data_IF_488209607525
#
_entry.id   IF_488209607525
#
_cell.length_a   1.000
_cell.length_b   1.000
_cell.length_c   1.000
_cell.angle_alpha   90.00
_cell.angle_beta   90.00
_cell.angle_gamma   90.00
#
_symmetry.space_group_name_H-M   'P 1'
#
loop_
_entity.id
_entity.type
_entity.pdbx_description
1 polymer ?
#
# COMPACT_ATOMS: atom_id res chain seq x y z
N UNK A 1 34.83 -31.89 -79.30
CA UNK A 1 33.86 -33.08 -78.18
C UNK A 1 32.60 -32.14 -78.36
N UNK A 2 31.13 -33.20 -78.16
CA UNK A 2 29.90 -32.90 -78.33
C UNK A 2 29.76 -32.49 -77.49
N UNK A 3 29.05 -31.09 -78.04
CA UNK A 3 28.49 -29.87 -76.46
C UNK A 3 27.40 -30.07 -76.07
N UNK A 4 27.68 -30.54 -74.62
CA UNK A 4 26.41 -30.35 -73.86
C UNK A 4 25.29 -29.41 -73.70
N UNK A 5 24.38 -29.51 -74.56
CA UNK A 5 22.97 -28.91 -74.73
C UNK A 5 22.04 -28.97 -73.82
N UNK A 6 21.18 -27.97 -73.04
CA UNK A 6 20.05 -28.06 -72.54
C UNK A 6 18.73 -28.86 -73.28
N UNK A 7 18.48 -29.56 -72.37
CA UNK A 7 16.87 -29.96 -72.96
C UNK A 7 16.09 -29.80 -73.66
N UNK A 8 15.34 -30.07 -74.57
CA UNK A 8 14.19 -29.15 -75.64
C UNK A 8 13.18 -28.67 -74.75
N UNK A 9 12.94 -29.30 -73.59
CA UNK A 9 12.01 -28.76 -72.76
C UNK A 9 12.64 -27.59 -72.09
N UNK A 10 13.68 -27.31 -71.40
CA UNK A 10 14.41 -26.86 -70.45
C UNK A 10 14.23 -27.37 -69.46
N UNK A 11 15.05 -26.67 -68.21
CA UNK A 11 14.50 -27.41 -67.07
C UNK A 11 13.66 -26.76 -66.10
N UNK A 12 13.30 -27.76 -64.92
CA UNK A 12 11.84 -27.68 -64.25
C UNK A 12 12.49 -26.05 -63.21
N UNK A 13 10.90 -25.69 -63.43
CA UNK A 13 11.49 -23.93 -62.73
C UNK A 13 11.91 -24.36 -61.26
N UNK A 14 13.15 -23.98 -60.70
CA UNK A 14 13.97 -23.58 -59.68
C UNK A 14 13.47 -22.56 -58.64
N UNK A 15 12.40 -22.98 -57.60
CA UNK A 15 12.28 -21.59 -56.68
C UNK A 15 13.24 -21.62 -56.20
N UNK A 16 13.47 -19.66 -56.45
CA UNK A 16 14.42 -18.95 -55.88
C UNK A 16 14.27 -18.28 -54.50
N UNK A 17 12.47 -18.15 -54.43
CA UNK A 17 12.40 -17.28 -53.01
C UNK A 17 12.08 -18.08 -52.23
N UNK A 18 12.11 -17.59 -51.09
CA UNK A 18 11.99 -17.86 -49.78
C UNK A 18 10.72 -18.49 -49.24
N UNK A 19 9.86 -19.51 -49.34
CA UNK A 19 8.63 -20.01 -48.92
C UNK A 19 8.36 -20.16 -47.35
N UNK A 20 8.37 -19.24 -46.74
CA UNK A 20 7.88 -19.23 -44.95
C UNK A 20 6.50 -18.50 -44.96
N UNK A 21 5.63 -19.91 -44.51
CA UNK A 21 4.14 -19.58 -44.21
C UNK A 21 4.15 -18.73 -42.74
N UNK A 22 3.48 -18.02 -42.99
CA UNK A 22 3.37 -16.82 -41.74
C UNK A 22 2.03 -17.78 -40.82
N UNK A 23 2.65 -18.49 -40.20
CA UNK A 23 1.63 -19.78 -38.72
C UNK A 23 1.26 -18.84 -37.82
N UNK A 24 -0.40 -19.20 -37.33
CA UNK A 24 -0.71 -18.47 -35.98
C UNK A 24 -2.03 -17.68 -35.57
N UNK A 25 -2.23 -17.14 -34.98
CA UNK A 25 -3.18 -16.08 -34.96
C UNK A 25 -2.80 -14.74 -35.15
N UNK A 26 -3.71 -14.10 -35.89
CA UNK A 26 -3.42 -12.57 -36.08
C UNK A 26 -3.12 -11.53 -34.68
N UNK A 27 -2.10 -10.66 -34.65
CA UNK A 27 -2.24 -9.95 -33.68
C UNK A 27 -3.78 -9.52 -32.63
N UNK A 28 -4.59 -9.09 -33.44
CA UNK A 28 -5.95 -9.13 -32.66
C UNK A 28 -6.35 -10.01 -31.64
N UNK A 29 -6.48 -10.92 -32.46
CA UNK A 29 -6.77 -12.51 -31.46
C UNK A 29 -6.34 -12.07 -29.98
N UNK A 30 -4.78 -12.10 -29.91
CA UNK A 30 -4.11 -12.03 -28.75
C UNK A 30 -4.46 -10.75 -28.21
N UNK A 31 -4.97 -9.85 -28.31
CA UNK A 31 -5.60 -8.55 -27.46
C UNK A 31 -6.77 -9.01 -26.74
N UNK A 32 -7.75 -9.55 -27.70
CA UNK A 32 -8.88 -10.17 -27.38
C UNK A 32 -8.79 -10.90 -26.05
N UNK A 33 -8.34 -12.40 -26.54
CA UNK A 33 -7.93 -13.04 -25.95
C UNK A 33 -7.35 -12.39 -24.18
N UNK A 34 -6.10 -11.99 -24.04
CA UNK A 34 -6.01 -11.34 -23.32
C UNK A 34 -6.97 -10.31 -22.68
N UNK A 35 -7.67 -9.75 -23.26
CA UNK A 35 -8.62 -8.47 -22.79
C UNK A 35 -9.86 -9.16 -21.92
N UNK A 36 -10.15 -10.55 -22.84
CA UNK A 36 -11.36 -11.40 -22.21
C UNK A 36 -10.72 -12.00 -20.57
N UNK A 37 -9.60 -12.48 -20.36
CA UNK A 37 -8.77 -12.72 -19.27
C UNK A 37 -9.00 -11.79 -17.95
N UNK A 38 -8.46 -10.51 -18.79
CA UNK A 38 -8.52 -9.48 -17.56
C UNK A 38 -9.68 -9.04 -17.28
N UNK A 39 -10.68 -9.11 -18.20
CA UNK A 39 -11.99 -8.33 -17.72
C UNK A 39 -12.64 -9.64 -16.73
N UNK A 40 -12.54 -10.45 -16.77
CA UNK A 40 -13.06 -12.12 -16.26
C UNK A 40 -12.44 -11.99 -15.38
N UNK A 41 -11.01 -12.05 -14.66
CA UNK A 41 -10.34 -11.68 -13.54
C UNK A 41 -10.63 -10.51 -12.97
N UNK A 42 -11.05 -9.25 -13.11
CA UNK A 42 -11.32 -8.17 -13.00
C UNK A 42 -13.29 -8.33 -11.75
N UNK A 43 -13.64 -9.04 -12.77
CA UNK A 43 -15.18 -9.45 -12.23
C UNK A 43 -15.13 -10.15 -11.46
N UNK A 44 -14.10 -11.26 -11.25
CA UNK A 44 -14.34 -11.95 -9.80
C UNK A 44 -13.40 -11.65 -8.69
N UNK A 45 -12.45 -10.56 -8.47
CA UNK A 45 -12.08 -9.50 -7.87
C UNK A 45 -13.32 -8.89 -7.08
N UNK A 46 -13.90 -7.80 -8.14
CA UNK A 46 -15.19 -7.60 -7.27
C UNK A 46 -16.07 -8.44 -6.43
N UNK A 47 -16.27 -9.02 -6.54
CA UNK A 47 -17.36 -10.45 -5.95
C UNK A 47 -16.19 -10.66 -4.87
N UNK A 48 -15.03 -11.09 -4.82
CA UNK A 48 -14.61 -11.46 -3.88
C UNK A 48 -14.27 -9.94 -2.45
N UNK A 49 -13.99 -8.66 -2.98
CA UNK A 49 -13.84 -7.49 -2.42
C UNK A 49 -15.24 -7.33 -1.58
N UNK A 50 -16.44 -7.26 -2.27
CA UNK A 50 -17.44 -7.50 -1.33
C UNK A 50 -17.99 -8.28 0.08
N UNK A 51 -17.24 -9.81 -0.40
CA UNK A 51 -16.80 -10.83 0.87
C UNK A 51 -15.64 -10.37 1.79
N UNK A 52 -14.72 -10.18 1.46
CA UNK A 52 -13.91 -8.98 2.53
C UNK A 52 -14.33 -7.99 2.98
N UNK A 53 -15.02 -7.17 2.85
CA UNK A 53 -15.63 -6.17 3.44
C UNK A 53 -16.32 -6.36 4.44
N UNK A 54 -17.71 -7.55 4.30
CA UNK A 54 -18.39 -8.18 5.25
C UNK A 54 -17.43 -8.85 6.43
N UNK A 55 -16.36 -9.54 6.09
CA UNK A 55 -15.41 -10.03 7.00
C UNK A 55 -14.50 -8.53 7.37
N UNK A 56 -14.22 -8.07 6.76
CA UNK A 56 -13.48 -6.93 8.06
C UNK A 56 -14.71 -6.29 9.02
N UNK A 57 -16.19 -5.96 8.79
CA UNK A 57 -16.82 -5.10 9.28
C UNK A 57 -17.49 -6.51 10.22
N UNK A 58 -17.22 -7.70 10.34
CA UNK A 58 -17.59 -8.57 11.22
C UNK A 58 -16.75 -8.63 12.68
N UNK A 59 -15.20 -8.63 11.80
CA UNK A 59 -14.15 -7.99 12.60
C UNK A 59 -14.29 -6.80 13.12
N UNK A 60 -14.52 -5.77 12.95
CA UNK A 60 -14.62 -4.51 13.29
C UNK A 60 -15.73 -4.48 14.13
N UNK A 61 -16.85 -5.24 14.52
CA UNK A 61 -18.22 -5.10 15.12
C UNK A 61 -17.31 -6.10 16.29
N UNK A 62 -16.92 -7.28 16.61
CA UNK A 62 -16.34 -7.99 17.26
C UNK A 62 -15.43 -7.36 17.77
N UNK A 63 -14.39 -6.06 17.77
CA UNK A 63 -13.43 -5.16 18.33
C UNK A 63 -14.25 -4.54 18.89
N UNK A 64 -15.04 -3.79 18.33
CA UNK A 64 -15.91 -2.56 19.31
C UNK A 64 -16.33 -3.34 20.24
N UNK A 65 -17.10 -4.59 20.49
CA UNK A 65 -17.81 -5.34 21.56
C UNK A 65 -16.66 -5.28 22.89
N UNK A 66 -15.50 -5.90 22.22
CA UNK A 66 -14.33 -6.06 22.85
C UNK A 66 -13.60 -5.40 23.45
N UNK A 67 -13.38 -3.99 22.94
CA UNK A 67 -12.21 -3.01 23.65
C UNK A 67 -13.13 -1.96 24.65
N UNK A 68 -14.19 -1.87 24.97
CA UNK A 68 -14.73 -1.18 26.72
C UNK A 68 -14.35 -2.13 27.29
N UNK A 69 -13.91 -3.70 27.38
CA UNK A 69 -13.98 -4.63 27.88
C UNK A 69 -11.88 -4.93 28.52
N UNK A 70 -11.38 -4.46 27.21
CA UNK A 70 -9.68 -4.67 26.97
C UNK A 70 -9.30 -2.97 27.88
N UNK A 71 -9.85 -1.75 27.24
CA UNK A 71 -9.64 -0.85 27.67
C UNK A 71 -9.50 -1.07 29.02
N UNK A 72 -10.87 -1.35 29.95
CA UNK A 72 -11.05 -1.13 31.48
C UNK A 72 -9.72 -1.89 32.02
N UNK A 73 -9.19 -3.34 31.44
CA UNK A 73 -8.20 -3.95 31.69
C UNK A 73 -6.55 -3.08 32.07
N UNK A 74 -6.24 -2.71 31.15
CA UNK A 74 -5.46 -1.76 30.99
C UNK A 74 -5.35 -0.36 31.64
N UNK A 75 -6.23 0.13 31.73
CA UNK A 75 -6.52 1.36 32.68
C UNK A 75 -5.84 0.74 33.62
N UNK A 76 -6.99 0.17 34.66
CA UNK A 76 -6.05 -0.65 35.81
C UNK A 76 -4.78 -1.10 36.08
N UNK A 77 -4.10 -1.68 34.85
CA UNK A 77 -2.44 -1.66 35.06
C UNK A 77 -2.20 -0.66 34.86
N UNK A 78 -2.29 0.42 34.10
CA UNK A 78 -1.97 1.70 33.83
C UNK A 78 -1.84 2.03 35.43
N UNK A 79 -2.59 2.41 36.23
CA UNK A 79 -3.28 2.95 37.57
C UNK A 79 -2.09 2.05 38.60
N UNK A 80 -2.16 0.74 38.43
CA UNK A 80 -0.79 -0.02 38.89
C UNK A 80 0.45 0.18 38.86
N UNK A 81 0.72 0.71 37.97
CA UNK A 81 2.15 0.83 37.62
C UNK A 81 2.70 2.31 37.85
N UNK A 82 1.49 3.00 37.68
CA UNK A 82 1.88 4.58 38.22
C UNK A 82 1.91 4.69 39.55
N UNK A 83 1.05 4.34 40.51
CA UNK A 83 1.27 3.96 41.87
C UNK A 83 2.25 3.64 42.62
N UNK A 84 3.04 2.23 41.86
CA UNK A 84 3.87 1.75 42.17
C UNK A 84 5.04 2.64 42.06
N UNK A 85 5.36 3.47 40.84
CA UNK A 85 6.53 4.65 40.38
C UNK A 85 5.88 5.70 41.29
N UNK A 86 4.82 6.08 41.83
CA UNK A 86 5.06 7.10 42.64
C UNK A 86 5.59 6.98 44.37
N UNK A 87 5.36 5.19 44.66
CA UNK A 87 6.08 4.88 45.88
C UNK A 87 7.42 4.72 45.72
N UNK A 88 8.44 4.69 44.54
CA UNK A 88 9.54 4.41 44.63
C UNK A 88 10.13 5.75 44.60
N UNK A 89 9.57 6.74 44.01
CA UNK A 89 9.91 7.73 43.46
C UNK A 89 9.85 8.76 45.08
N UNK A 90 8.87 8.74 45.62
CA UNK A 90 9.69 8.78 47.07
C UNK A 90 9.88 7.89 48.03
N UNK A 91 10.35 6.86 48.25
CA UNK A 91 11.69 6.27 48.54
C UNK A 91 12.90 6.67 48.72
N UNK A 92 13.02 7.00 46.77
CA UNK A 92 14.32 7.55 46.58
C UNK A 92 14.42 8.75 46.82
N UNK A 93 13.40 9.73 46.59
CA UNK A 93 13.76 11.20 46.45
C UNK A 93 13.05 12.14 47.65
N UNK A 94 12.37 11.08 48.56
CA UNK A 94 11.75 12.07 49.79
C UNK A 94 10.74 12.64 49.78
N UNK A 95 10.71 13.05 48.50
CA UNK A 95 8.93 13.89 48.09
C UNK A 95 8.65 13.21 46.54
N UNK A 96 7.07 13.10 45.99
CA UNK A 96 6.64 13.48 44.82
C UNK A 96 7.41 14.53 43.90
N UNK A 97 8.05 14.35 43.33
CA UNK A 97 8.19 15.28 42.10
C UNK A 97 6.61 15.90 41.13
N UNK A 98 6.64 16.73 41.20
CA UNK A 98 5.54 17.37 40.74
C UNK A 98 5.93 17.65 39.12
N UNK A 99 6.05 16.45 38.63
CA UNK A 99 7.15 16.51 36.83
C UNK A 99 5.77 16.52 36.10
N UNK A 100 4.65 16.45 36.07
CA UNK A 100 3.36 16.35 35.49
C UNK A 100 2.81 17.63 35.09
N UNK A 101 2.57 18.44 36.01
CA UNK A 101 1.88 19.76 35.79
C UNK A 101 2.66 20.34 34.87
N UNK A 102 4.23 20.70 35.16
CA UNK A 102 5.21 21.58 34.66
C UNK A 102 5.33 20.70 32.83
N UNK A 103 5.42 19.73 32.91
CA UNK A 103 5.70 19.07 31.26
C UNK A 103 4.40 19.14 30.73
N UNK A 104 3.37 19.04 31.27
CA UNK A 104 2.13 19.02 30.74
C UNK A 104 1.80 20.53 30.03
N UNK A 105 2.38 21.56 30.94
CA UNK A 105 2.04 22.82 30.53
C UNK A 105 3.11 23.39 29.21
N UNK A 106 4.59 22.58 29.82
CA UNK A 106 5.42 23.10 28.85
C UNK A 106 5.09 22.56 27.18
N UNK A 107 4.69 21.71 27.07
CA UNK A 107 4.41 20.41 25.62
C UNK A 107 3.36 21.45 25.35
N UNK A 108 1.92 22.34 26.17
CA UNK A 108 0.85 22.88 24.93
C UNK A 108 1.53 24.21 25.02
N UNK A 109 2.18 25.04 25.70
CA UNK A 109 3.21 26.26 25.20
C UNK A 109 3.94 26.10 24.17
N UNK A 110 4.79 24.97 24.01
CA UNK A 110 5.44 24.66 22.40
C UNK A 110 4.74 24.48 21.78
N UNK A 111 3.27 23.79 21.85
CA UNK A 111 2.45 23.31 20.28
C UNK A 111 1.83 24.42 20.30
N UNK A 112 1.69 25.69 21.06
CA UNK A 112 1.01 26.83 20.46
C UNK A 112 2.10 28.11 20.23
N UNK A 113 3.74 27.64 20.49
CA UNK A 113 4.43 28.68 19.96
C UNK A 113 5.04 28.25 18.43
N UNK A 114 5.08 26.94 18.23
CA UNK A 114 5.49 26.27 17.14
C UNK A 114 4.87 26.36 16.06
N UNK A 115 3.26 26.28 16.20
CA UNK A 115 1.95 26.79 15.87
C UNK A 115 2.02 28.15 14.81
N UNK A 116 1.79 29.18 15.74
CA UNK A 116 2.56 30.25 15.80
C UNK A 116 3.47 30.62 14.71
N UNK A 117 4.74 30.31 15.23
CA UNK A 117 5.96 30.01 14.39
C UNK A 117 5.93 29.70 13.22
N UNK A 118 5.18 28.45 12.93
CA UNK A 118 4.65 28.29 11.57
C UNK A 118 3.72 28.78 10.23
N UNK A 119 2.85 29.91 11.38
CA UNK A 119 1.89 30.56 10.69
C UNK A 119 2.37 31.73 10.27
N UNK A 120 3.39 32.23 10.64
CA UNK A 120 4.36 33.46 10.68
C UNK A 120 5.24 32.87 9.46
N UNK A 121 6.09 31.99 9.35
CA UNK A 121 6.88 31.38 8.24
C UNK A 121 6.33 31.35 6.84
N UNK A 122 4.80 30.86 7.18
CA UNK A 122 4.05 30.81 6.18
C UNK A 122 3.39 32.60 5.75
N UNK A 123 3.58 33.29 6.56
CA UNK A 123 2.92 34.49 5.47
C UNK A 123 4.15 35.21 4.90
N UNK A 124 5.30 34.63 6.04
CA UNK A 124 6.53 35.51 4.89
C UNK A 124 7.05 34.76 3.86
N UNK A 125 7.08 33.58 3.48
CA UNK A 125 7.15 32.93 2.58
C UNK A 125 6.07 33.68 1.56
N UNK A 126 4.61 34.14 1.84
CA UNK A 126 3.69 34.55 0.72
C UNK A 126 3.70 35.83 0.17
N UNK A 127 4.70 36.62 1.13
CA UNK A 127 5.34 37.90 0.58
C UNK A 127 6.44 38.29 -0.07
N UNK A 128 7.13 37.27 -0.85
CA UNK A 128 8.40 36.76 -1.17
C UNK A 128 7.79 36.13 -2.55
N UNK A 129 6.88 36.13 -3.29
CA UNK A 129 6.12 35.79 -4.71
C UNK A 129 5.51 37.20 -5.06
#
# INVERSE_FOLDING_TARGET
MPQDLPPSGGYEAVQYRRNIPTRGLRPLWYLVGMLGVVTYGWRQIFLGQREKTEMAREKMWARIHLTPLLQAEEDRDQVRRYYADLKREKELLGSQIAVGWFVGLRVLELGVEMGLWARVQASDASKDL
#
